data_IF_129426422127
#
_entry.id   IF_129426422127
#
_cell.length_a   1.000
_cell.length_b   1.000
_cell.length_c   1.000
_cell.angle_alpha   90.00
_cell.angle_beta   90.00
_cell.angle_gamma   90.00
#
_symmetry.space_group_name_H-M   'P 1'
#
loop_
_entity.id
_entity.type
_entity.pdbx_description
1 polymer ?
#
# COMPACT_ATOMS: atom_id res chain seq x y z
N UNK A 1 -14.12 29.53 -17.12
CA UNK A 1 -15.14 28.32 -17.22
C UNK A 1 -15.19 27.86 -16.23
N UNK A 2 -13.81 27.06 -15.32
CA UNK A 2 -14.30 26.41 -13.94
C UNK A 2 -14.45 27.76 -12.72
N UNK A 3 -14.00 28.78 -12.53
CA UNK A 3 -14.40 29.70 -11.78
C UNK A 3 -15.71 30.16 -11.96
N UNK A 4 -16.34 30.17 -13.18
CA UNK A 4 -18.14 30.33 -13.07
C UNK A 4 -18.56 29.78 -12.79
N UNK A 5 -18.34 27.81 -12.89
CA UNK A 5 -18.74 26.94 -12.27
C UNK A 5 -19.18 27.22 -10.44
N UNK A 6 -17.49 27.51 -9.68
CA UNK A 6 -17.73 27.45 -8.83
C UNK A 6 -18.83 28.64 -7.91
N UNK A 7 -18.74 29.95 -8.64
CA UNK A 7 -19.19 30.92 -8.64
C UNK A 7 -21.15 30.93 -8.64
N UNK A 8 -21.45 30.42 -9.63
CA UNK A 8 -23.03 30.27 -10.20
C UNK A 8 -23.72 28.51 -8.99
N UNK A 9 -22.59 27.99 -8.80
CA UNK A 9 -23.22 26.77 -7.98
C UNK A 9 -23.23 26.92 -6.37
N UNK A 10 -22.38 28.27 -5.42
CA UNK A 10 -21.96 28.64 -4.63
C UNK A 10 -20.64 27.34 -3.87
N UNK A 11 -20.06 26.75 -4.77
CA UNK A 11 -19.95 25.57 -4.73
C UNK A 11 -18.14 25.23 -4.95
N UNK A 12 -17.86 24.73 -3.93
CA UNK A 12 -16.71 24.14 -4.14
C UNK A 12 -16.11 23.43 -5.41
N UNK A 13 -15.05 22.93 -5.75
CA UNK A 13 -15.08 21.55 -6.87
C UNK A 13 -14.38 20.65 -5.63
N UNK A 14 -14.92 19.38 -5.44
CA UNK A 14 -14.71 18.77 -4.49
C UNK A 14 -14.20 17.66 -5.41
N UNK A 15 -13.54 16.45 -5.62
CA UNK A 15 -13.05 15.25 -6.06
C UNK A 15 -14.14 14.43 -5.60
N UNK A 16 -14.34 13.06 -6.34
CA UNK A 16 -15.12 11.95 -5.83
C UNK A 16 -14.49 10.59 -6.34
N UNK A 17 -14.15 9.62 -5.09
CA UNK A 17 -13.79 8.76 -5.68
C UNK A 17 -14.28 7.80 -6.40
N UNK A 18 -13.93 6.83 -7.21
CA UNK A 18 -14.69 6.29 -8.31
C UNK A 18 -14.38 4.93 -8.89
N UNK A 19 -14.31 3.54 -7.91
CA UNK A 19 -14.03 2.07 -8.46
C UNK A 19 -13.88 2.20 -9.79
N UNK A 20 -14.67 2.69 -10.26
CA UNK A 20 -15.26 2.00 -11.82
C UNK A 20 -14.49 2.82 -12.94
N UNK A 21 -13.66 3.60 -12.87
CA UNK A 21 -12.85 4.55 -13.07
C UNK A 21 -11.34 4.25 -12.90
N UNK A 22 -10.12 3.90 -14.34
CA UNK A 22 -8.68 3.68 -13.75
C UNK A 22 -8.20 4.83 -12.78
N UNK A 23 -8.58 6.24 -13.33
CA UNK A 23 -7.98 6.99 -12.43
C UNK A 23 -8.25 6.65 -10.93
N UNK A 24 -9.11 6.03 -10.31
CA UNK A 24 -10.16 6.25 -8.99
C UNK A 24 -10.87 7.61 -8.25
N UNK A 25 -10.41 8.55 -8.77
CA UNK A 25 -10.81 10.08 -8.27
C UNK A 25 -11.06 10.93 -9.89
N UNK A 26 -12.00 11.24 -9.36
CA UNK A 26 -12.23 12.12 -11.00
C UNK A 26 -13.37 13.84 -10.03
N UNK A 27 -13.12 14.29 -11.26
CA UNK A 27 -14.01 15.83 -11.07
C UNK A 27 -15.25 16.13 -11.77
N UNK A 28 -16.60 15.37 -10.70
CA UNK A 28 -17.85 15.73 -11.46
C UNK A 28 -18.31 16.82 -12.50
N UNK A 29 -17.68 18.10 -11.62
CA UNK A 29 -18.35 19.17 -11.96
C UNK A 29 -17.33 20.24 -12.81
N UNK A 30 -15.86 19.61 -13.79
CA UNK A 30 -15.35 19.35 -14.67
C UNK A 30 -15.34 18.37 -15.65
N UNK A 31 -16.36 17.48 -15.91
CA UNK A 31 -16.15 16.73 -16.60
C UNK A 31 -16.42 17.06 -18.09
N UNK A 32 -16.01 16.64 -18.56
CA UNK A 32 -15.25 17.42 -20.35
C UNK A 32 -14.29 18.01 -20.21
N UNK A 33 -13.49 18.35 -19.54
CA UNK A 33 -12.33 18.63 -19.36
C UNK A 33 -11.43 18.05 -19.42
N UNK A 34 -10.07 18.13 -20.22
CA UNK A 34 -9.05 16.82 -20.81
C UNK A 34 -8.10 16.86 -19.57
N UNK A 35 -7.85 17.70 -19.07
CA UNK A 35 -6.91 17.38 -17.61
C UNK A 35 -7.37 18.84 -16.19
N UNK A 36 -7.84 18.21 -15.65
CA UNK A 36 -8.96 19.19 -14.70
C UNK A 36 -7.85 19.55 -13.24
N UNK A 37 -6.94 18.37 -13.68
CA UNK A 37 -5.84 18.07 -12.23
C UNK A 37 -4.68 19.94 -12.86
N UNK A 38 -4.12 19.79 -13.76
CA UNK A 38 -3.22 20.98 -14.31
C UNK A 38 -4.14 22.25 -14.68
N UNK A 39 -5.37 22.46 -14.74
CA UNK A 39 -6.44 23.57 -14.97
C UNK A 39 -6.24 24.25 -13.52
N UNK A 40 -6.67 23.43 -12.76
CA UNK A 40 -6.78 23.67 -11.20
C UNK A 40 -5.46 24.69 -10.57
N UNK A 41 -4.55 23.55 -11.10
CA UNK A 41 -2.98 23.72 -10.43
C UNK A 41 -2.90 25.49 -10.87
N UNK A 42 -2.70 25.77 -12.33
CA UNK A 42 -2.58 27.17 -12.72
C UNK A 42 -3.80 28.00 -11.97
N UNK A 43 -4.64 27.72 -11.66
CA UNK A 43 -5.88 28.64 -11.39
C UNK A 43 -5.14 28.99 -9.45
N UNK A 44 -4.93 27.43 -9.10
CA UNK A 44 -4.17 28.30 -7.21
C UNK A 44 -2.72 28.38 -7.88
N UNK A 45 -1.55 29.06 -9.04
CA UNK A 45 -1.06 29.38 -9.07
C UNK A 45 -1.11 30.95 -9.30
N UNK A 46 -2.37 31.12 -9.59
CA UNK A 46 -2.80 32.40 -10.15
C UNK A 46 -3.88 33.20 -9.18
N UNK A 47 -3.59 32.23 -7.42
CA UNK A 47 -4.51 32.96 -6.59
C UNK A 47 -5.85 33.20 -6.68
N UNK A 48 -6.45 32.28 -7.94
CA UNK A 48 -7.78 32.52 -7.98
C UNK A 48 -8.64 31.59 -7.02
N UNK A 49 -7.58 30.15 -6.58
CA UNK A 49 -8.38 29.12 -5.80
C UNK A 49 -6.99 28.80 -5.14
N UNK A 50 -7.88 28.57 -3.40
CA UNK A 50 -7.47 27.77 -3.00
C UNK A 50 -7.42 25.78 -2.91
N UNK A 51 -6.37 25.32 -2.71
CA UNK A 51 -6.37 24.10 -2.37
C UNK A 51 -6.71 23.69 -1.13
N UNK A 52 -7.00 22.24 -0.61
CA UNK A 52 -7.18 21.71 0.92
C UNK A 52 -6.39 20.01 0.00
N UNK A 53 -6.34 19.59 0.51
CA UNK A 53 -5.63 18.36 0.24
C UNK A 53 -7.01 17.20 0.57
N UNK A 54 -6.94 16.48 -0.35
CA UNK A 54 -7.81 15.20 -0.38
C UNK A 54 -7.16 14.24 -0.12
N UNK A 55 -6.58 13.32 -0.70
CA UNK A 55 -6.00 12.20 -1.04
C UNK A 55 -5.13 11.70 -1.81
N UNK A 56 -3.30 11.12 -1.70
CA UNK A 56 -2.79 10.31 -2.07
C UNK A 56 -3.08 9.00 -2.88
N UNK A 57 -2.81 8.84 -4.36
CA UNK A 57 -3.01 7.82 -4.40
C UNK A 57 -1.94 7.09 -5.22
N UNK A 58 -1.97 5.71 -4.87
CA UNK A 58 -0.79 5.16 -6.22
C UNK A 58 -0.89 5.11 -7.53
N UNK A 59 0.08 5.17 -8.14
CA UNK A 59 0.19 5.13 -9.86
C UNK A 59 0.87 4.13 -10.26
N UNK A 60 0.33 3.29 -11.52
CA UNK A 60 1.07 2.14 -11.86
C UNK A 60 1.84 2.85 -13.12
N UNK A 61 3.07 2.40 -13.11
CA UNK A 61 3.91 3.06 -13.68
C UNK A 61 3.57 2.76 -15.61
N UNK A 62 3.54 1.71 -15.67
CA UNK A 62 3.14 1.19 -16.61
C UNK A 62 1.87 1.81 -17.91
N UNK A 63 0.63 1.43 -16.77
CA UNK A 63 -0.42 1.84 -17.32
C UNK A 63 -0.96 3.38 -16.98
N UNK A 64 -0.58 3.92 -15.69
CA UNK A 64 -0.90 5.13 -15.31
C UNK A 64 -2.03 4.49 -14.34
N UNK A 65 -2.83 3.41 -14.26
CA UNK A 65 -4.17 3.83 -13.01
C UNK A 65 -3.35 3.52 -11.88
N UNK A 66 -4.89 4.47 -11.11
CA UNK A 66 -4.53 4.02 -9.78
C UNK A 66 -5.48 2.96 -9.00
N UNK A 67 -6.01 2.04 -9.79
CA UNK A 67 -6.48 0.72 -9.10
C UNK A 67 -5.44 -0.32 -8.44
N UNK A 68 -4.73 0.29 -7.44
CA UNK A 68 -3.46 -0.56 -7.17
C UNK A 68 -4.04 -1.18 -5.51
N UNK A 69 -4.18 -2.84 -5.86
CA UNK A 69 -4.39 -3.54 -5.00
C UNK A 69 -2.71 -3.98 -4.00
N UNK A 70 -3.12 -3.74 -2.44
CA UNK A 70 -1.60 -3.75 -2.01
C UNK A 70 -1.54 -5.43 -1.68
N UNK A 71 -0.42 -5.92 -1.57
CA UNK A 71 0.34 -7.08 -1.24
C UNK A 71 1.06 -6.93 -0.38
N UNK A 72 1.01 -8.19 0.50
CA UNK A 72 2.23 -8.54 1.08
C UNK A 72 3.21 -9.71 0.37
N UNK A 73 4.87 -9.38 0.17
CA UNK A 73 5.28 -9.77 -0.73
C UNK A 73 6.68 -10.75 -0.34
N UNK A 74 7.12 -11.37 -0.83
CA UNK A 74 8.71 -11.70 -0.55
C UNK A 74 9.54 -10.44 -0.85
N UNK A 75 11.08 -10.08 -0.08
CA UNK A 75 11.61 -9.26 -0.46
C UNK A 75 12.37 -9.64 -1.42
N UNK A 76 12.85 -10.93 -1.45
CA UNK A 76 13.63 -11.48 -2.58
C UNK A 76 12.87 -11.89 -3.95
N UNK A 77 11.78 -12.08 -4.17
CA UNK A 77 11.33 -12.61 -5.34
C UNK A 77 9.85 -11.87 -6.01
N UNK A 78 9.23 -10.69 -4.75
CA UNK A 78 7.90 -10.22 -5.08
C UNK A 78 6.68 -11.47 -5.06
N UNK A 79 6.58 -12.67 -4.96
CA UNK A 79 5.81 -12.99 -4.88
C UNK A 79 5.03 -13.22 -3.67
N UNK A 80 3.70 -12.91 -3.51
CA UNK A 80 2.48 -13.07 -2.66
C UNK A 80 2.50 -14.62 -1.67
N UNK A 81 3.18 -15.41 -2.44
CA UNK A 81 2.90 -16.63 -1.87
C UNK A 81 3.70 -17.06 -0.43
N UNK A 82 3.29 -16.26 0.39
CA UNK A 82 3.72 -16.15 2.05
C UNK A 82 3.48 -16.99 2.90
N UNK A 83 3.98 -17.71 3.86
CA UNK A 83 3.30 -18.47 4.95
C UNK A 83 4.26 -17.96 6.21
N UNK A 84 3.82 -17.50 6.86
CA UNK A 84 4.24 -17.86 8.40
C UNK A 84 4.71 -18.35 9.67
N UNK A 85 5.75 -18.69 10.40
CA UNK A 85 6.27 -19.90 10.63
C UNK A 85 6.31 -19.06 12.03
N UNK A 86 5.77 -19.79 12.98
CA UNK A 86 6.73 -19.67 14.17
C UNK A 86 8.00 -20.09 14.93
N UNK A 87 9.24 -19.68 15.25
CA UNK A 87 9.91 -20.04 15.43
C UNK A 87 10.15 -20.37 16.86
N UNK A 88 11.34 -21.72 17.49
CA UNK A 88 11.12 -21.96 18.72
C UNK A 88 12.58 -21.99 18.81
N UNK A 89 13.16 -21.42 20.09
CA UNK A 89 14.35 -21.22 20.59
C UNK A 89 14.65 -22.57 21.39
N UNK A 90 15.60 -23.12 21.61
CA UNK A 90 15.92 -23.78 22.53
C UNK A 90 17.27 -23.69 23.30
N UNK A 91 16.69 -23.13 24.82
CA UNK A 91 17.82 -22.31 25.49
C UNK A 91 18.87 -23.19 25.75
N UNK A 92 18.95 -24.58 25.82
CA UNK A 92 20.10 -24.90 26.04
C UNK A 92 21.06 -25.28 25.41
N UNK A 93 21.00 -25.16 24.31
CA UNK A 93 22.11 -25.37 22.98
C UNK A 93 22.20 -24.22 21.94
N UNK A 94 21.05 -23.20 22.46
CA UNK A 94 20.83 -21.87 21.69
C UNK A 94 20.44 -22.46 20.53
N UNK A 95 19.82 -23.46 19.48
CA UNK A 95 19.61 -23.45 18.34
C UNK A 95 17.92 -22.96 18.23
N UNK A 96 17.67 -22.07 17.17
CA UNK A 96 16.58 -21.35 16.84
C UNK A 96 16.44 -21.60 15.23
N UNK A 97 14.95 -22.32 14.96
CA UNK A 97 14.35 -22.87 13.62
C UNK A 97 13.05 -22.84 13.86
N UNK A 98 12.12 -22.44 12.72
CA UNK A 98 10.79 -23.06 12.84
C UNK A 98 10.37 -23.84 13.31
N UNK A 99 9.01 -23.92 14.23
CA UNK A 99 8.21 -25.08 14.73
C UNK A 99 8.08 -26.30 14.53
N UNK A 100 7.90 -26.30 12.91
CA UNK A 100 7.80 -27.60 12.20
C UNK A 100 9.13 -28.73 12.10
N UNK A 101 10.63 -27.61 12.39
CA UNK A 101 11.42 -29.31 12.40
C UNK A 101 11.90 -28.88 13.22
N UNK A 102 11.22 -28.95 14.73
CA UNK A 102 11.34 -29.77 16.43
C UNK A 102 10.02 -30.46 16.02
N UNK A 103 9.09 -30.46 15.71
CA UNK A 103 7.67 -31.58 15.50
C UNK A 103 7.49 -32.97 15.54
N UNK A 104 7.95 -33.44 16.14
CA UNK A 104 7.65 -35.17 15.37
C UNK A 104 6.05 -36.13 15.86
N UNK A 105 5.80 -36.20 15.14
CA UNK A 105 4.35 -35.97 15.19
C UNK A 105 3.88 -34.66 16.70
N UNK A 106 3.42 -35.39 18.13
CA UNK A 106 2.96 -34.26 19.20
C UNK A 106 3.96 -33.83 19.91
N UNK A 107 5.76 -34.58 19.95
CA UNK A 107 6.86 -34.11 20.44
C UNK A 107 7.09 -32.96 19.96
N UNK A 108 8.18 -31.90 20.60
CA UNK A 108 9.10 -30.85 19.99
C UNK A 108 10.29 -31.54 20.78
N UNK A 109 11.10 -32.05 19.70
CA UNK A 109 12.47 -32.25 19.74
C UNK A 109 13.15 -31.37 18.72
N UNK A 110 14.48 -31.16 19.85
CA UNK A 110 15.37 -30.28 19.37
C UNK A 110 16.40 -30.98 18.36
N UNK A 111 16.25 -30.55 16.63
CA UNK A 111 16.79 -31.38 15.59
C UNK A 111 18.42 -31.26 15.89
N UNK A 112 18.84 -30.33 16.66
CA UNK A 112 20.16 -29.99 16.80
C UNK A 112 21.06 -31.02 17.55
N UNK A 113 20.13 -31.31 18.77
CA UNK A 113 20.66 -32.01 20.26
C UNK A 113 19.82 -33.68 20.75
N UNK A 114 18.88 -33.59 20.18
CA UNK A 114 17.97 -34.60 20.05
C UNK A 114 17.20 -34.72 21.46
N UNK A 115 17.37 -33.03 22.12
CA UNK A 115 16.29 -32.84 23.00
C UNK A 115 14.95 -33.07 22.99
N UNK A 116 14.00 -33.90 23.90
CA UNK A 116 12.60 -33.18 24.28
C UNK A 116 12.77 -31.99 24.62
N UNK A 117 11.38 -31.54 24.26
CA UNK A 117 11.09 -29.76 24.75
C UNK A 117 9.78 -30.20 25.25
N UNK A 118 9.92 -30.06 26.56
CA UNK A 118 8.92 -30.30 27.68
C UNK A 118 7.79 -29.05 28.35
N UNK A 119 8.92 -28.22 28.97
CA UNK A 119 8.06 -27.04 29.63
C UNK A 119 8.94 -25.79 28.57
N UNK A 120 8.08 -24.97 28.70
CA UNK A 120 7.61 -23.48 27.39
C UNK A 120 8.01 -22.80 28.57
N UNK A 121 9.33 -21.71 28.50
CA UNK A 121 9.58 -20.50 29.17
C UNK A 121 10.76 -21.25 30.15
N UNK A 122 11.06 -22.46 30.09
CA UNK A 122 12.10 -23.15 30.92
C UNK A 122 13.24 -23.82 29.96
N UNK A 123 12.69 -24.87 28.78
CA UNK A 123 13.50 -25.35 27.98
C UNK A 123 13.59 -24.52 26.75
N UNK A 124 12.82 -23.78 26.36
CA UNK A 124 12.30 -23.20 25.13
C UNK A 124 11.16 -21.88 25.01
N UNK A 125 11.50 -21.27 24.40
CA UNK A 125 10.80 -20.54 23.56
C UNK A 125 9.74 -20.12 22.43
N UNK A 126 9.24 -18.96 22.05
CA UNK A 126 9.03 -18.52 20.86
C UNK A 126 9.14 -16.84 20.56
N UNK A 127 10.57 -16.80 19.61
CA UNK A 127 10.95 -15.66 19.72
C UNK A 127 10.10 -14.56 18.63
N UNK A 128 9.40 -15.36 17.94
CA UNK A 128 8.75 -14.46 16.83
C UNK A 128 8.27 -15.66 16.35
N UNK A 129 7.71 -14.92 15.00
CA UNK A 129 7.45 -15.32 13.52
C UNK A 129 8.47 -15.27 12.45
N UNK A 130 8.63 -16.18 11.37
CA UNK A 130 9.15 -15.46 9.85
C UNK A 130 8.69 -15.65 9.21
N UNK A 131 8.76 -15.15 8.25
CA UNK A 131 7.69 -15.47 6.43
C UNK A 131 8.60 -16.38 6.14
N UNK A 132 7.97 -17.18 5.14
CA UNK A 132 8.86 -17.93 4.47
C UNK A 132 8.00 -18.14 3.13
N UNK A 133 8.66 -18.09 2.14
CA UNK A 133 8.39 -18.07 0.72
C UNK A 133 7.77 -18.95 -0.41
N UNK A 134 7.11 -19.27 -0.39
CA UNK A 134 6.60 -20.38 -1.38
C UNK A 134 7.16 -20.68 -2.92
N UNK A 135 7.39 -20.11 -3.27
CA UNK A 135 7.92 -18.89 -4.08
C UNK A 135 9.35 -19.25 -4.72
N UNK A 136 10.25 -19.12 -3.97
CA UNK A 136 11.52 -19.04 -3.92
C UNK A 136 12.26 -19.50 -2.58
N UNK A 137 11.64 -20.29 -1.58
CA UNK A 137 12.20 -20.66 -0.37
C UNK A 137 12.81 -19.75 0.50
N UNK A 138 13.13 -19.00 0.52
CA UNK A 138 13.48 -17.66 1.12
C UNK A 138 13.11 -17.25 2.52
N UNK A 139 13.41 -17.30 3.55
CA UNK A 139 12.97 -16.66 4.67
C UNK A 139 13.04 -15.75 5.17
N UNK A 140 12.60 -14.61 5.28
CA UNK A 140 12.84 -12.93 6.56
C UNK A 140 11.82 -12.88 7.57
N UNK A 141 12.44 -11.85 8.05
CA UNK A 141 11.60 -11.45 9.26
C UNK A 141 10.13 -10.93 8.84
N UNK A 142 10.00 -10.43 8.26
CA UNK A 142 8.44 -10.30 7.63
C UNK A 142 8.46 -9.93 6.20
N UNK A 143 7.30 -9.87 5.17
CA UNK A 143 7.15 -9.67 4.04
C UNK A 143 7.65 -8.54 4.01
N UNK A 144 7.35 -7.46 3.04
CA UNK A 144 7.31 -6.11 2.02
C UNK A 144 6.10 -6.00 1.93
N UNK A 145 5.46 -4.52 1.48
CA UNK A 145 3.87 -4.24 0.91
C UNK A 145 4.72 -4.05 -0.44
N UNK A 146 3.96 -4.19 -1.28
CA UNK A 146 3.67 -4.31 -2.90
C UNK A 146 2.51 -3.83 -3.65
N UNK A 147 2.71 -3.85 -4.70
CA UNK A 147 1.27 -3.41 -5.37
C UNK A 147 1.09 -4.22 -6.46
N UNK A 148 -0.31 -4.42 -6.98
CA UNK A 148 -0.58 -5.27 -8.15
C UNK A 148 -1.90 -4.04 -9.15
N UNK A 149 -1.45 -3.96 -10.23
CA UNK A 149 -2.57 -2.94 -10.87
C UNK A 149 -3.37 -3.75 -11.39
N UNK A 150 -4.48 -3.56 -11.00
CA UNK A 150 -5.63 -4.21 -11.25
C UNK A 150 -6.20 -4.60 -12.99
N UNK A 151 -5.47 -3.03 -13.63
CA UNK A 151 -5.82 -2.82 -14.93
C UNK A 151 -4.89 -3.77 -16.01
N UNK A 152 -3.52 -3.85 -15.30
CA UNK A 152 -2.48 -4.16 -16.82
C UNK A 152 -1.57 -5.56 -15.47
N UNK A 153 -1.80 -5.86 -14.67
CA UNK A 153 -1.15 -6.99 -13.89
C UNK A 153 0.15 -6.24 -13.13
N UNK A 154 0.65 -5.34 -13.78
CA UNK A 154 2.05 -4.81 -13.33
C UNK A 154 2.37 -4.98 -11.95
N UNK A 155 3.53 -5.45 -11.62
CA UNK A 155 3.87 -5.23 -10.20
C UNK A 155 4.54 -4.15 -9.95
N UNK A 156 4.49 -3.54 -8.40
CA UNK A 156 5.57 -3.02 -7.91
C UNK A 156 5.93 -2.56 -7.09
N UNK A 157 7.06 -2.08 -5.95
CA UNK A 157 7.35 -2.18 -4.75
C UNK A 157 6.38 -1.36 -4.46
N UNK A 158 6.77 -1.26 -2.66
CA UNK A 158 5.59 -0.51 -2.19
C UNK A 158 6.33 0.84 -1.70
N UNK A 159 7.60 1.19 -1.67
CA UNK A 159 8.18 2.36 -2.03
C UNK A 159 8.45 3.20 -3.67
N UNK A 160 8.22 2.25 -4.59
CA UNK A 160 8.49 2.23 -6.03
C UNK A 160 7.00 2.68 -6.43
N UNK A 161 6.95 3.70 -7.15
CA UNK A 161 5.55 4.14 -7.85
C UNK A 161 5.29 5.61 -8.17
N UNK A 162 4.78 6.19 -8.54
CA UNK A 162 4.18 7.69 -8.69
C UNK A 162 3.51 7.90 -7.59
N UNK A 163 2.93 8.57 -7.06
CA UNK A 163 2.28 8.95 -6.32
C UNK A 163 1.15 10.32 -6.77
N UNK A 164 0.07 10.36 -6.75
CA UNK A 164 -0.22 11.34 -7.27
C UNK A 164 -1.49 11.49 -6.03
N UNK A 165 -1.46 13.37 -5.79
CA UNK A 165 -1.87 14.13 -4.81
C UNK A 165 -3.52 14.22 -5.41
N UNK A 166 -4.63 14.26 -4.58
CA UNK A 166 -5.61 14.81 -5.33
C UNK A 166 -6.33 15.81 -4.54
N UNK A 167 -7.13 16.96 -4.63
CA UNK A 167 -7.10 18.41 -3.63
C UNK A 167 -8.66 18.50 -3.51
N UNK A 168 -9.58 19.55 -2.83
CA UNK A 168 -10.60 19.86 -3.32
C UNK A 168 -10.25 21.42 -3.66
N UNK A 169 -11.23 22.13 -3.98
CA UNK A 169 -10.55 23.61 -4.58
C UNK A 169 -11.78 24.92 -4.17
N UNK A 170 -11.12 26.00 -3.81
CA UNK A 170 -11.86 27.01 -3.52
C UNK A 170 -12.06 28.20 -4.29
N UNK A 171 -12.89 28.90 -4.73
CA UNK A 171 -12.06 30.27 -5.09
C UNK A 171 -12.47 30.98 -4.36
N UNK A 172 -11.21 32.55 -4.61
CA UNK A 172 -10.27 33.45 -4.17
C UNK A 172 -11.39 34.24 -3.90
N UNK A 173 -11.48 35.64 -2.94
CA UNK A 173 -12.23 37.08 -3.37
C UNK A 173 -11.72 37.02 -4.80
N UNK A 174 -10.11 37.06 -5.07
CA UNK A 174 -9.86 37.51 -6.40
C UNK A 174 -9.97 36.47 -7.66
N UNK A 175 -10.60 35.35 -7.14
CA UNK A 175 -11.02 34.39 -8.37
C UNK A 175 -12.63 34.87 -9.05
N UNK A 176 -13.44 35.63 -7.81
CA UNK A 176 -14.52 36.04 -7.64
C UNK A 176 -14.39 37.18 -8.97
N UNK A 177 -13.45 38.24 -8.29
CA UNK A 177 -13.65 39.27 -9.34
C UNK A 177 -12.60 39.51 -10.87
N UNK A 178 -11.97 38.22 -10.88
CA UNK A 178 -11.86 38.45 -12.58
C UNK A 178 -12.60 37.00 -13.08
N UNK A 179 -13.93 37.27 -13.09
CA UNK A 179 -14.48 35.84 -13.46
C UNK A 179 -15.53 37.00 -14.49
#
# INVERSE_FOLDING_TARGET
MALGLMVTRESGIDPVLDASLRSLCHYPMLAGISNPCALMQALVNSHLCTRQFFERLHGCPGCQSARMAAREVCPNCASADISEWTLVHHFRCGYQAPRYEFLDEEVLSCPKCHRRLRHFGVEYDTPGQVSACGACQQISDEPVVGFICGDCGEHVGGDEGPWRDRFSYRITPAGVMNM
#
